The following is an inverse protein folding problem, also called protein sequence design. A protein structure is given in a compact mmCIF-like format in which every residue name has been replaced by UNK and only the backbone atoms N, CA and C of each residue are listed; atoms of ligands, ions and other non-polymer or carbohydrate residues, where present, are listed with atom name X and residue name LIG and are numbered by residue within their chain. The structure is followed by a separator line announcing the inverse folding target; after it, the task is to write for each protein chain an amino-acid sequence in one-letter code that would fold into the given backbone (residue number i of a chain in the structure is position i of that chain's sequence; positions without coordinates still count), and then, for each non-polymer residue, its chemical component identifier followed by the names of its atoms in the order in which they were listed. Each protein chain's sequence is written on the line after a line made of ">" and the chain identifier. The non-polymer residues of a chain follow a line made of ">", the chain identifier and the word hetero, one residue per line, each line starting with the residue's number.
data_IF_943975176903
#
_entry.id   IF_943975176903
#
_cell.length_a   1.000
_cell.length_b   1.000
_cell.length_c   1.000
_cell.angle_alpha   90.00
_cell.angle_beta   90.00
_cell.angle_gamma   90.00
#
_symmetry.space_group_name_H-M   'P 1'
#
loop_
_entity.id
_entity.type
_entity.pdbx_description
1 polymer ?
#
# COMPACT_ATOMS: atom_id res chain seq x y z
N UNK A 1 -30.98 17.65 8.59
CA UNK A 1 -30.73 16.75 9.82
C UNK A 1 -29.11 16.53 9.98
N UNK A 2 -29.02 18.00 11.72
CA UNK A 2 -27.47 17.41 11.80
C UNK A 2 -27.65 16.58 12.89
N UNK A 3 -26.36 15.56 12.34
CA UNK A 3 -26.68 14.74 13.31
C UNK A 3 -24.82 14.97 14.36
N UNK A 4 -25.09 15.02 15.51
CA UNK A 4 -24.53 15.51 16.23
C UNK A 4 -23.33 14.13 16.79
N UNK A 5 -22.60 13.86 16.41
CA UNK A 5 -21.40 12.59 16.55
C UNK A 5 -20.61 12.47 17.56
N UNK A 6 -21.47 12.02 18.68
CA UNK A 6 -20.09 12.02 19.91
C UNK A 6 -18.87 11.07 19.63
N UNK A 7 -17.76 12.10 19.32
CA UNK A 7 -16.50 11.14 19.30
C UNK A 7 -15.71 10.85 20.57
N UNK A 8 -16.23 11.30 21.65
CA UNK A 8 -15.47 11.21 22.95
C UNK A 8 -16.09 9.50 22.92
N UNK A 9 -17.39 9.27 22.52
CA UNK A 9 -17.88 7.94 22.82
C UNK A 9 -17.22 7.38 22.41
N UNK A 10 -16.65 6.14 23.31
CA UNK A 10 -15.52 5.14 22.84
C UNK A 10 -15.90 4.05 22.21
N UNK A 11 -17.44 3.91 21.77
CA UNK A 11 -18.18 2.96 20.71
C UNK A 11 -18.22 3.16 19.72
N UNK A 12 -18.45 4.86 19.40
CA UNK A 12 -18.76 5.48 18.40
C UNK A 12 -17.60 5.63 17.59
N UNK A 13 -16.45 6.16 18.15
CA UNK A 13 -14.84 6.49 17.60
C UNK A 13 -14.47 4.52 17.33
N UNK A 14 -14.74 3.65 17.91
CA UNK A 14 -14.55 2.70 17.66
C UNK A 14 -15.19 1.94 15.89
N UNK A 15 -16.50 2.82 15.93
CA UNK A 15 -16.98 2.12 14.77
C UNK A 15 -16.54 2.74 13.50
N UNK A 16 -16.30 4.08 13.81
CA UNK A 16 -16.08 4.90 12.59
C UNK A 16 -14.64 4.55 12.49
N UNK A 17 -13.11 4.03 13.60
CA UNK A 17 -12.15 3.68 12.82
C UNK A 17 -12.08 2.30 12.06
N UNK A 18 -13.02 1.70 12.67
CA UNK A 18 -13.05 0.71 11.61
C UNK A 18 -13.80 0.69 9.98
N UNK A 19 -14.79 1.60 10.15
CA UNK A 19 -15.25 1.94 8.81
C UNK A 19 -14.00 2.42 8.03
N UNK A 20 -13.10 3.74 8.53
CA UNK A 20 -12.11 4.11 7.92
C UNK A 20 -11.05 3.31 7.55
N UNK A 21 -10.93 2.05 8.71
CA UNK A 21 -9.70 0.99 8.34
C UNK A 21 -10.33 0.21 7.12
N UNK A 22 -11.28 0.18 7.11
CA UNK A 22 -12.28 -0.84 5.63
C UNK A 22 -11.93 0.26 4.47
N UNK A 23 -12.39 1.23 4.52
CA UNK A 23 -12.09 2.48 3.30
C UNK A 23 -11.13 2.57 3.25
N UNK A 24 -9.53 1.84 3.61
CA UNK A 24 -8.25 2.39 3.68
C UNK A 24 -8.50 1.41 2.78
N UNK A 25 -8.16 -0.16 3.49
CA UNK A 25 -8.25 -1.35 2.84
C UNK A 25 -8.43 -1.25 1.57
N UNK A 26 -10.10 -1.20 0.87
CA UNK A 26 -10.74 -0.88 -0.18
C UNK A 26 -9.78 0.01 -1.57
N UNK A 27 -9.64 0.83 -0.53
CA UNK A 27 -8.74 2.08 -1.76
C UNK A 27 -7.58 1.23 -1.68
N UNK A 28 -6.87 1.25 -1.24
CA UNK A 28 -5.35 0.67 -0.85
C UNK A 28 -5.35 -0.47 -1.87
N UNK A 29 -6.11 -1.62 -2.21
CA UNK A 29 -6.76 -2.87 -2.92
C UNK A 29 -6.61 -2.18 -4.59
N UNK A 30 -7.74 -1.10 -4.97
CA UNK A 30 -7.40 -0.08 -5.69
C UNK A 30 -6.53 -0.03 -6.43
N UNK A 31 -5.39 0.78 -5.87
CA UNK A 31 -4.39 1.30 -5.77
C UNK A 31 -2.94 0.05 -6.53
N UNK A 32 -3.10 -0.66 -5.42
CA UNK A 32 -2.35 -1.91 -6.16
C UNK A 32 -2.75 -2.66 -7.17
N UNK A 33 -4.08 -2.97 -7.57
CA UNK A 33 -5.22 -3.50 -9.16
C UNK A 33 -4.13 -2.42 -9.82
N UNK A 34 -4.39 -1.01 -10.35
CA UNK A 34 -4.17 0.13 -10.93
C UNK A 34 -2.29 -0.11 -11.34
N UNK A 35 -1.49 -0.29 -9.92
CA UNK A 35 -0.20 -0.55 -9.91
C UNK A 35 -0.11 -2.13 -10.53
N UNK A 36 -0.60 -2.80 -10.96
CA UNK A 36 -0.01 -4.16 -11.43
C UNK A 36 -0.71 -3.90 -13.06
N UNK A 37 -1.79 -2.95 -13.21
CA UNK A 37 -2.60 -3.32 -14.53
C UNK A 37 -1.37 -2.32 -15.78
N UNK A 38 -0.59 -1.16 -15.09
CA UNK A 38 0.28 -0.64 -15.65
C UNK A 38 1.63 -1.57 -15.87
N UNK A 39 1.96 -2.55 -15.21
CA UNK A 39 2.86 -3.04 -15.43
C UNK A 39 3.76 -2.67 -14.06
N UNK A 40 3.74 -1.87 -13.05
CA UNK A 40 4.48 -1.52 -12.10
C UNK A 40 4.75 -2.80 -11.23
N UNK A 41 4.01 -3.72 -11.26
CA UNK A 41 4.95 -4.57 -10.83
C UNK A 41 6.38 -5.55 -11.51
N UNK A 42 6.44 -5.30 -12.56
CA UNK A 42 8.27 -5.46 -13.24
C UNK A 42 8.99 -4.23 -13.18
N UNK A 43 7.88 -2.85 -13.94
CA UNK A 43 8.85 -1.85 -13.74
C UNK A 43 7.85 -0.53 -12.91
N UNK A 44 8.53 -0.33 -11.79
CA UNK A 44 8.38 0.50 -10.85
C UNK A 44 8.76 2.13 -11.51
N UNK A 45 9.11 1.83 -12.22
CA UNK A 45 9.15 3.56 -13.33
C UNK A 45 7.95 3.75 -14.16
N UNK A 46 7.86 3.09 -14.73
CA UNK A 46 6.73 3.05 -15.68
C UNK A 46 5.71 3.15 -14.67
N UNK A 47 5.32 2.96 -13.35
CA UNK A 47 4.25 3.05 -12.52
C UNK A 47 4.32 4.59 -12.27
N UNK A 48 5.22 5.25 -12.27
CA UNK A 48 5.44 6.69 -11.51
C UNK A 48 5.23 7.75 -12.74
N UNK A 49 5.08 7.42 -14.06
CA UNK A 49 4.78 8.10 -14.88
C UNK A 49 3.04 8.00 -15.74
N UNK A 50 2.58 7.00 -14.75
CA UNK A 50 1.11 6.85 -15.04
C UNK A 50 0.47 6.82 -13.72
N UNK A 51 0.06 7.95 -12.92
CA UNK A 51 -0.93 8.05 -11.48
C UNK A 51 -2.27 7.87 -12.04
N UNK A 52 -3.03 7.13 -11.05
CA UNK A 52 -4.84 7.23 -11.00
C UNK A 52 -4.87 8.66 -11.53
N UNK A 53 -6.16 9.00 -12.33
CA UNK A 53 -6.82 10.05 -12.36
C UNK A 53 -7.49 10.79 -11.02
N UNK A 54 -7.85 10.26 -10.31
CA UNK A 54 -8.28 10.72 -8.94
C UNK A 54 -7.45 10.69 -7.86
N UNK A 55 -6.09 10.42 -7.51
CA UNK A 55 -5.13 10.85 -7.05
C UNK A 55 -3.74 11.68 -7.64
N UNK A 56 -3.44 12.54 -6.20
CA UNK A 56 -2.14 13.57 -6.57
C UNK A 56 -1.26 12.87 -6.99
N UNK A 57 -0.20 13.25 -7.65
CA UNK A 57 1.05 12.70 -8.05
C UNK A 57 1.79 12.42 -7.00
N UNK A 58 1.98 13.74 -5.72
CA UNK A 58 2.98 13.53 -4.63
C UNK A 58 2.49 12.15 -4.07
N UNK A 59 1.31 11.79 -3.94
CA UNK A 59 0.98 10.85 -3.25
C UNK A 59 1.28 9.46 -3.83
N UNK A 60 0.61 9.65 -4.85
CA UNK A 60 1.33 8.67 -5.39
C UNK A 60 2.74 8.15 -6.19
N UNK A 61 3.58 8.99 -6.25
CA UNK A 61 4.82 8.80 -6.37
C UNK A 61 5.43 8.40 -4.68
N UNK A 62 4.87 8.85 -3.44
CA UNK A 62 4.79 8.06 -2.13
C UNK A 62 4.79 6.88 -2.46
N UNK A 63 3.57 6.61 -2.88
CA UNK A 63 3.02 5.09 -2.63
C UNK A 63 3.74 3.75 -3.63
N UNK A 64 4.24 4.25 -4.89
CA UNK A 64 4.90 3.63 -5.64
C UNK A 64 6.75 3.82 -5.25
N UNK A 65 7.40 4.54 -3.82
CA UNK A 65 8.49 4.50 -3.77
C UNK A 65 8.34 3.23 -2.16
N UNK A 66 7.04 3.57 -1.55
CA UNK A 66 6.73 2.72 -0.65
C UNK A 66 6.97 1.06 -1.02
N UNK A 67 6.62 0.70 -2.21
CA UNK A 67 6.37 -0.76 -2.92
C UNK A 67 7.94 -0.70 -3.21
N UNK A 68 8.50 -0.05 -3.89
CA UNK A 68 9.99 -0.09 -4.74
C UNK A 68 10.73 -0.67 -3.24
N UNK A 69 10.89 0.08 -1.84
CA UNK A 69 11.55 -0.02 -1.13
C UNK A 69 10.95 -1.63 -0.62
N UNK A 70 9.63 -2.02 0.05
CA UNK A 70 9.47 -3.40 0.31
C UNK A 70 10.24 -4.19 -0.41
N UNK A 71 9.89 -4.23 -2.19
CA UNK A 71 10.67 -4.98 -3.10
C UNK A 71 12.04 -5.16 -2.29
N UNK A 72 12.62 -3.84 -2.27
CA UNK A 72 14.60 -4.59 -2.30
C UNK A 72 14.44 -5.31 -0.74
N UNK A 73 13.53 -4.81 0.32
CA UNK A 73 13.62 -5.29 1.61
C UNK A 73 13.35 -6.96 1.49
N UNK A 74 12.21 -7.29 0.57
CA UNK A 74 11.90 -8.96 0.48
C UNK A 74 13.48 -9.28 -0.08
N UNK A 75 13.62 -8.81 -1.52
CA UNK A 75 14.89 -9.94 -2.52
C UNK A 75 15.99 -9.49 -1.40
N UNK A 76 16.25 -8.69 -0.37
CA UNK A 76 17.37 -9.01 0.58
C UNK A 76 17.26 -9.96 1.68
N UNK A 77 15.67 -10.24 1.96
CA UNK A 77 15.81 -11.25 3.01
C UNK A 77 15.60 -12.79 2.47
N UNK A 78 15.23 -12.78 1.06
CA UNK A 78 15.02 -13.86 0.03
C UNK A 78 16.65 -14.24 -0.32
N UNK A 79 17.67 -13.42 -0.47
CA UNK A 79 18.98 -13.47 -0.44
C UNK A 79 19.65 -14.54 0.29
N UNK A 80 19.25 -13.87 1.95
CA UNK A 80 19.90 -13.90 3.12
C UNK A 80 19.50 -15.89 3.57
N UNK A 81 18.22 -16.49 3.03
CA UNK A 81 17.96 -17.30 3.18
C UNK A 81 18.33 -18.15 2.18
N UNK A 82 18.40 -18.07 0.77
CA UNK A 82 19.04 -18.70 0.45
C UNK A 82 20.40 -19.42 0.48
N UNK A 83 21.44 -17.96 0.95
CA UNK A 83 22.66 -17.89 1.40
C UNK A 83 22.75 -19.17 2.94
N UNK A 84 21.83 -19.13 3.47
CA UNK A 84 21.84 -20.02 4.99
C UNK A 84 21.47 -21.51 4.49
N UNK A 85 20.67 -21.69 3.31
CA UNK A 85 20.46 -23.17 2.66
C UNK A 85 21.36 -23.27 1.74
N UNK A 86 21.88 -22.45 1.09
CA UNK A 86 23.21 -23.14 0.63
C UNK A 86 24.39 -23.91 1.24
N UNK A 87 24.27 -23.50 2.42
CA UNK A 87 25.42 -24.56 3.32
C UNK A 87 24.99 -25.86 3.47
N UNK A 88 24.92 -26.33 2.64
CA UNK A 88 24.63 -28.10 2.82
C UNK A 88 26.57 -28.84 2.00
N UNK A 89 27.95 -28.76 2.39
CA UNK A 89 28.53 -28.70 1.01
C UNK A 89 28.81 -30.35 1.57
#
# INVERSE_FOLDING_TARGET
>A
TLFDIDVENSNVRKVINNYMARAWMGHRAKLHDHFKEIGGSDDPTRAKTTPPSNIKKEDWDIFVSEIAKKKKVMARAKRKLDIRNGSNG
#
